data_IF_454462013376
#
_entry.id   IF_454462013376
#
_cell.length_a   1.000
_cell.length_b   1.000
_cell.length_c   1.000
_cell.angle_alpha   90.00
_cell.angle_beta   90.00
_cell.angle_gamma   90.00
#
_symmetry.space_group_name_H-M   'P 1'
#
loop_
_entity.id
_entity.type
_entity.pdbx_description
1 polymer ?
#
# COMPACT_ATOMS: atom_id res chain seq x y z
N UNK A 1 -30.24 58.24 41.73
CA UNK A 1 -29.93 58.35 40.28
C UNK A 1 -29.25 57.22 40.42
N UNK A 2 -29.48 55.83 39.88
CA UNK A 2 -29.01 55.44 38.58
C UNK A 2 -27.56 54.80 38.25
N UNK A 3 -26.89 53.56 38.41
CA UNK A 3 -26.81 52.69 37.14
C UNK A 3 -26.55 51.61 37.26
N UNK A 4 -27.24 50.28 37.25
CA UNK A 4 -27.23 49.89 35.32
C UNK A 4 -26.48 48.51 36.04
N UNK A 5 -26.86 47.41 35.77
CA UNK A 5 -25.99 45.96 36.00
C UNK A 5 -25.88 45.94 34.22
N UNK A 6 -24.80 45.33 33.58
CA UNK A 6 -24.59 44.90 32.50
C UNK A 6 -23.85 43.88 32.13
N UNK A 7 -24.88 42.53 32.30
CA UNK A 7 -24.49 41.36 31.82
C UNK A 7 -23.97 40.49 30.40
N UNK A 8 -22.80 40.52 29.97
CA UNK A 8 -22.30 40.23 28.94
C UNK A 8 -22.97 39.11 28.47
N UNK A 9 -24.02 38.22 27.53
CA UNK A 9 -23.36 37.12 27.51
C UNK A 9 -23.18 36.88 25.66
N UNK A 10 -21.78 35.78 25.98
CA UNK A 10 -21.41 35.77 24.64
C UNK A 10 -21.70 34.60 24.18
N UNK A 11 -22.29 34.68 23.19
CA UNK A 11 -22.75 33.66 22.27
C UNK A 11 -21.36 32.74 21.37
N UNK A 12 -21.12 31.51 21.93
CA UNK A 12 -20.28 30.70 21.10
C UNK A 12 -20.94 30.43 20.20
N UNK A 13 -20.53 30.59 18.89
CA UNK A 13 -20.68 30.40 17.18
C UNK A 13 -19.72 28.91 17.60
N UNK A 14 -20.15 28.17 17.44
CA UNK A 14 -19.29 26.53 17.78
C UNK A 14 -19.53 26.16 15.45
N UNK A 15 -18.27 26.40 15.10
CA UNK A 15 -18.14 26.18 13.68
C UNK A 15 -17.89 24.84 13.66
N UNK A 16 -19.00 23.71 13.32
CA UNK A 16 -19.02 22.61 12.64
C UNK A 16 -18.50 22.38 12.11
N UNK A 17 -16.54 21.54 11.61
CA UNK A 17 -16.21 21.62 10.60
C UNK A 17 -16.57 20.18 10.50
N UNK A 18 -17.31 20.10 9.22
CA UNK A 18 -17.58 19.01 8.50
C UNK A 18 -15.99 18.21 7.74
N UNK A 19 -16.19 17.20 8.06
CA UNK A 19 -14.90 16.78 7.52
C UNK A 19 -14.95 16.41 5.68
N UNK A 20 -14.06 17.66 5.02
CA UNK A 20 -14.07 17.25 3.74
C UNK A 20 -14.18 16.22 2.74
N UNK A 21 -15.13 15.11 2.72
CA UNK A 21 -15.34 13.83 2.27
C UNK A 21 -14.38 14.09 0.88
N UNK A 22 -13.23 13.20 1.22
CA UNK A 22 -12.02 13.08 0.14
C UNK A 22 -12.57 12.21 -0.95
N UNK A 23 -12.29 12.93 -2.09
CA UNK A 23 -12.85 12.26 -3.23
C UNK A 23 -11.93 11.33 -3.22
N UNK A 24 -12.51 9.80 -3.80
CA UNK A 24 -11.75 8.57 -3.85
C UNK A 24 -10.52 8.87 -5.17
N UNK A 25 -9.71 9.36 -4.79
CA UNK A 25 -8.61 9.75 -5.69
C UNK A 25 -8.56 7.89 -6.18
N UNK A 26 -8.75 7.82 -7.33
CA UNK A 26 -8.59 6.76 -8.45
C UNK A 26 -7.23 6.21 -8.24
N UNK A 27 -7.34 4.97 -8.64
CA UNK A 27 -5.79 4.05 -9.09
C UNK A 27 -4.98 5.40 -9.74
N UNK A 28 -3.87 5.13 -9.25
CA UNK A 28 -2.91 5.90 -10.16
C UNK A 28 -1.20 5.31 -10.28
N UNK A 29 -1.05 5.34 -11.30
CA UNK A 29 0.56 4.71 -11.42
C UNK A 29 1.65 5.79 -11.43
N UNK A 30 2.60 5.05 -10.46
CA UNK A 30 3.75 5.78 -9.90
C UNK A 30 5.13 5.32 -9.69
N UNK A 31 6.00 6.00 -10.78
CA UNK A 31 7.27 5.47 -10.54
C UNK A 31 7.79 5.00 -9.35
N UNK A 32 8.56 4.03 -9.36
CA UNK A 32 9.27 3.04 -8.53
C UNK A 32 10.76 3.54 -8.54
N UNK A 33 10.96 4.55 -7.76
CA UNK A 33 12.36 5.73 -8.13
C UNK A 33 12.99 4.95 -7.30
N UNK A 34 14.68 5.03 -7.39
CA UNK A 34 15.93 4.71 -6.61
C UNK A 34 15.44 4.46 -5.21
N UNK A 35 15.19 5.84 -4.60
CA UNK A 35 14.64 6.11 -3.35
C UNK A 35 13.41 5.12 -2.78
N UNK A 36 12.18 5.12 -3.62
CA UNK A 36 11.03 4.07 -3.39
C UNK A 36 11.35 2.69 -2.87
N UNK A 37 12.63 2.14 -4.35
CA UNK A 37 12.72 0.69 -4.01
C UNK A 37 14.00 0.34 -2.71
N UNK A 38 15.06 1.57 -2.20
CA UNK A 38 15.50 1.24 -1.29
C UNK A 38 14.46 1.27 -0.04
N UNK A 39 13.62 2.02 0.27
CA UNK A 39 12.20 2.08 1.23
C UNK A 39 12.10 0.68 0.93
N UNK A 40 11.71 0.48 -0.09
CA UNK A 40 10.72 -1.69 -0.11
C UNK A 40 12.15 -2.48 0.56
N UNK A 41 13.29 -2.28 -0.27
CA UNK A 41 13.95 -3.20 0.15
C UNK A 41 14.13 -3.07 2.22
N UNK A 42 14.13 -1.82 2.41
CA UNK A 42 14.59 -1.64 3.69
C UNK A 42 13.45 -2.47 4.96
N UNK A 43 12.24 -1.98 4.28
CA UNK A 43 11.35 -2.91 4.34
C UNK A 43 11.40 -4.15 4.50
N UNK A 44 11.46 -4.36 3.04
CA UNK A 44 11.92 -6.12 3.27
C UNK A 44 12.41 -6.50 4.56
N UNK A 45 13.90 -6.15 4.53
CA UNK A 45 14.77 -6.67 5.68
C UNK A 45 14.22 -6.20 6.78
N UNK A 46 13.34 -5.79 7.40
CA UNK A 46 13.15 -5.75 8.65
C UNK A 46 12.24 -6.56 8.90
N UNK A 47 11.57 -7.03 8.44
CA UNK A 47 10.73 -8.55 8.31
C UNK A 47 11.64 -9.48 8.10
N UNK A 48 12.05 -9.50 7.41
CA UNK A 48 12.77 -10.68 7.33
C UNK A 48 14.49 -10.56 7.73
N UNK A 49 14.23 -9.98 9.12
CA UNK A 49 15.49 -9.98 10.23
C UNK A 49 16.59 -10.94 10.11
N UNK A 50 15.86 -12.37 9.87
CA UNK A 50 16.63 -13.39 10.19
C UNK A 50 17.96 -13.74 8.85
N UNK A 51 17.11 -12.87 7.83
CA UNK A 51 18.31 -12.73 6.69
C UNK A 51 19.35 -11.84 6.85
N UNK A 52 20.58 -12.68 6.23
CA UNK A 52 21.97 -11.20 5.75
C UNK A 52 21.08 -10.49 4.76
N UNK A 53 21.53 -9.19 5.21
CA UNK A 53 21.05 -8.19 4.07
C UNK A 53 21.40 -8.31 3.04
N UNK A 54 23.18 -8.35 3.07
CA UNK A 54 23.85 -8.41 2.33
C UNK A 54 23.34 -9.58 0.56
N UNK A 55 22.48 -10.33 1.57
CA UNK A 55 22.91 -12.09 0.79
C UNK A 55 21.12 -11.35 -0.14
N UNK A 56 20.49 -10.42 0.12
CA UNK A 56 19.51 -10.10 -0.61
C UNK A 56 19.47 -9.07 -1.15
N UNK A 57 18.87 -9.72 -2.62
CA UNK A 57 19.00 -9.25 -3.77
C UNK A 57 17.73 -8.25 -4.03
N UNK A 58 17.55 -7.31 -4.72
CA UNK A 58 16.26 -6.28 -5.23
C UNK A 58 15.74 -5.40 -4.24
N UNK A 59 14.73 -4.45 -4.80
CA UNK A 59 13.63 -5.15 -5.49
C UNK A 59 14.62 -5.10 -6.67
N UNK A 60 14.33 -6.33 -7.78
CA UNK A 60 14.72 -7.00 -9.03
C UNK A 60 14.25 -5.98 -10.21
N UNK A 61 15.52 -5.37 -10.89
CA UNK A 61 15.16 -4.47 -11.93
C UNK A 61 14.26 -5.24 -12.96
N UNK A 62 13.39 -4.37 -13.60
CA UNK A 62 11.96 -3.98 -14.34
C UNK A 62 10.74 -4.99 -13.31
N UNK A 63 11.14 -5.46 -11.81
CA UNK A 63 9.90 -6.01 -11.22
C UNK A 63 9.92 -5.07 -10.30
N UNK A 64 9.28 -4.36 -10.20
CA UNK A 64 8.21 -3.40 -9.31
C UNK A 64 7.25 -2.70 -9.56
N UNK A 65 6.14 -2.64 -9.08
CA UNK A 65 4.91 -2.26 -9.61
C UNK A 65 4.80 -1.24 -8.53
N UNK A 66 4.31 -0.13 -8.62
CA UNK A 66 4.13 0.90 -7.35
C UNK A 66 2.86 1.81 -7.99
N UNK A 67 2.30 2.15 -6.96
CA UNK A 67 0.92 3.06 -7.27
C UNK A 67 0.39 3.42 -6.02
N UNK A 68 -0.74 4.08 -6.01
CA UNK A 68 -1.38 5.13 -4.78
C UNK A 68 -3.07 4.34 -5.19
N UNK A 69 -3.52 4.26 -4.51
CA UNK A 69 -5.09 4.43 -4.42
C UNK A 69 -6.42 5.20 -2.73
N UNK A 70 -6.50 5.83 -2.96
CA UNK A 70 -7.07 7.13 -2.06
C UNK A 70 -5.52 7.38 -1.59
N UNK A 71 -5.76 7.70 0.06
CA UNK A 71 -4.60 7.84 1.03
C UNK A 71 -3.36 6.62 1.13
N UNK A 72 -3.24 5.78 0.59
CA UNK A 72 -2.59 4.54 0.69
C UNK A 72 -1.64 4.59 -0.64
N UNK A 73 -0.60 4.00 -0.30
CA UNK A 73 0.35 3.44 -1.45
C UNK A 73 0.57 2.25 -1.07
N UNK A 74 0.74 1.55 -2.36
CA UNK A 74 1.19 0.37 -2.85
C UNK A 74 2.35 -0.48 -4.07
N UNK A 75 2.88 -1.20 -3.19
CA UNK A 75 3.90 -1.61 -3.95
C UNK A 75 3.93 -3.61 -4.34
N UNK A 76 4.52 -3.84 -4.93
CA UNK A 76 4.81 -5.08 -5.62
C UNK A 76 6.23 -5.16 -6.36
N UNK A 77 7.05 -6.33 -5.10
CA UNK A 77 8.85 -6.33 -5.70
C UNK A 77 9.27 -7.65 -5.70
N UNK A 78 9.84 -7.94 -6.22
CA UNK A 78 10.68 -9.13 -6.37
C UNK A 78 11.71 -8.91 -6.00
N UNK A 79 11.87 -9.98 -4.89
CA UNK A 79 13.07 -9.97 -4.13
C UNK A 79 13.93 -11.28 -4.42
N UNK A 80 15.00 -11.51 -4.61
CA UNK A 80 16.39 -12.89 -4.24
C UNK A 80 16.94 -13.36 -3.03
N UNK A 81 16.27 -14.31 -3.00
CA UNK A 81 17.06 -14.87 -1.35
C UNK A 81 18.10 -15.91 -1.65
N UNK A 82 18.42 -15.78 -0.74
CA UNK A 82 19.35 -16.99 -0.17
C UNK A 82 18.93 -18.54 -0.50
N UNK A 83 19.42 -19.70 -1.08
CA UNK A 83 18.67 -21.25 -1.38
C UNK A 83 17.61 -20.89 -2.41
N UNK A 84 16.98 -20.14 -2.09
CA UNK A 84 15.34 -20.05 -2.51
C UNK A 84 15.29 -19.01 -3.75
N UNK A 85 16.00 -18.34 -4.24
CA UNK A 85 15.86 -17.80 -5.04
C UNK A 85 14.80 -16.35 -5.76
N UNK A 86 13.66 -16.76 -6.40
CA UNK A 86 12.93 -16.03 -6.47
C UNK A 86 11.92 -16.56 -6.18
N UNK A 87 11.62 -17.60 -5.78
CA UNK A 87 10.19 -18.85 -5.04
C UNK A 87 9.76 -17.85 -4.06
N UNK A 88 8.02 -18.27 -4.38
CA UNK A 88 7.07 -17.76 -3.85
C UNK A 88 6.69 -16.06 -4.04
N UNK A 89 7.70 -15.38 -4.32
CA UNK A 89 7.68 -14.04 -4.46
C UNK A 89 6.74 -13.12 -5.61
N UNK A 90 5.99 -12.57 -5.99
CA UNK A 90 6.77 -11.06 -5.43
C UNK A 90 6.32 -10.71 -4.17
N UNK A 91 6.83 -10.12 -3.21
CA UNK A 91 6.05 -9.40 -1.82
C UNK A 91 5.09 -8.40 -2.02
N UNK A 92 4.27 -7.68 -1.35
CA UNK A 92 3.16 -7.13 -1.22
C UNK A 92 3.67 -5.89 -0.14
N UNK A 93 4.03 -4.68 -0.46
CA UNK A 93 3.81 -3.30 0.37
C UNK A 93 2.95 -2.74 0.34
N UNK A 94 2.49 -2.18 1.60
CA UNK A 94 1.65 -0.69 1.70
C UNK A 94 2.03 0.21 2.56
N UNK A 95 1.33 1.57 2.21
CA UNK A 95 1.66 2.40 3.40
C UNK A 95 0.66 3.41 3.21
N UNK A 96 0.45 4.00 4.36
CA UNK A 96 -0.14 5.60 4.57
C UNK A 96 0.92 6.34 3.42
N UNK A 97 0.14 7.40 2.78
CA UNK A 97 1.08 8.64 2.17
C UNK A 97 1.76 9.44 3.09
N UNK A 98 3.24 9.30 2.85
CA UNK A 98 4.25 9.79 3.81
C UNK A 98 4.53 9.30 4.96
N UNK A 99 3.93 7.81 4.84
CA UNK A 99 3.58 6.69 5.88
C UNK A 99 5.31 5.79 5.78
N UNK A 100 5.07 5.02 6.46
CA UNK A 100 6.31 3.74 6.75
C UNK A 100 5.91 2.78 6.28
N UNK A 101 6.85 2.15 5.32
CA UNK A 101 6.32 0.84 3.88
C UNK A 101 6.07 0.17 5.03
N UNK A 102 5.07 -0.83 5.22
CA UNK A 102 5.26 -2.55 5.67
C UNK A 102 5.13 -3.12 4.61
N UNK A 103 5.89 -4.35 4.90
CA UNK A 103 6.06 -5.49 4.11
C UNK A 103 4.83 -6.56 4.74
N UNK A 104 3.72 -6.72 3.80
CA UNK A 104 2.46 -7.71 3.98
C UNK A 104 2.75 -9.25 3.77
N UNK A 105 4.01 -9.54 3.27
CA UNK A 105 4.55 -10.96 2.89
C UNK A 105 4.43 -11.33 1.04
N UNK A 106 5.14 -12.40 1.13
CA UNK A 106 4.75 -13.16 -0.12
C UNK A 106 3.56 -13.44 -0.83
N UNK A 107 3.59 -13.59 -2.33
CA UNK A 107 1.84 -13.75 -3.00
C UNK A 107 1.94 -15.23 -3.26
N UNK A 108 2.82 -16.19 -3.28
CA UNK A 108 3.11 -17.40 -4.15
C UNK A 108 2.86 -17.50 -5.40
N UNK A 109 3.23 -16.19 -6.31
CA UNK A 109 3.22 -15.86 -7.70
C UNK A 109 1.18 -15.09 -8.09
N UNK A 110 0.72 -15.24 -7.10
CA UNK A 110 -0.62 -14.78 -7.30
C UNK A 110 -0.98 -13.34 -6.07
N UNK A 111 -1.79 -12.59 -6.38
CA UNK A 111 -2.18 -11.49 -5.57
C UNK A 111 -4.24 -11.09 -5.65
N UNK A 112 -4.43 -11.27 -4.58
CA UNK A 112 -6.00 -11.60 -4.46
C UNK A 112 -6.38 -10.39 -3.86
N UNK A 113 -7.37 -9.87 -4.34
CA UNK A 113 -8.05 -8.40 -3.99
C UNK A 113 -9.04 -9.05 -2.83
N UNK A 114 -9.17 -8.31 -1.40
CA UNK A 114 -8.72 -6.68 -1.22
C UNK A 114 -7.54 -6.39 -1.22
N UNK A 115 -6.69 -7.51 -1.02
CA UNK A 115 -4.98 -7.12 -0.66
C UNK A 115 -4.61 -6.09 -1.18
N UNK A 116 -4.13 -6.10 -2.32
CA UNK A 116 -4.35 -5.05 -3.52
C UNK A 116 -5.67 -4.34 -3.91
N UNK A 117 -5.92 -2.88 -4.31
CA UNK A 117 -6.86 -2.55 -4.41
C UNK A 117 -7.25 -2.57 -6.37
N UNK A 118 -8.14 -3.50 -7.07
CA UNK A 118 -8.15 -4.34 -7.99
C UNK A 118 -8.19 -3.67 -9.06
N UNK A 119 -8.04 -2.01 -8.38
CA UNK A 119 -8.03 -0.59 -9.87
C UNK A 119 -6.49 -1.24 -10.28
N UNK A 120 -5.74 -1.09 -9.16
CA UNK A 120 -4.18 -1.16 -9.39
C UNK A 120 -3.62 -2.17 -9.79
N UNK A 121 -4.12 -3.54 -9.53
CA UNK A 121 -3.57 -4.54 -10.23
C UNK A 121 -3.91 -4.60 -12.06
N UNK A 122 -5.53 -4.41 -12.19
CA UNK A 122 -5.70 -3.82 -13.33
C UNK A 122 -4.77 -2.75 -14.64
N UNK A 123 -4.33 -1.61 -13.56
CA UNK A 123 -3.47 -0.66 -14.03
C UNK A 123 -1.93 -1.03 -14.11
N UNK A 124 -1.34 -1.88 -13.55
CA UNK A 124 -0.13 -2.67 -13.68
C UNK A 124 -0.20 -3.98 -14.75
N UNK A 125 -1.63 -4.11 -15.40
CA UNK A 125 -1.78 -5.05 -16.30
C UNK A 125 -1.05 -6.48 -15.68
N UNK A 126 -1.44 -6.85 -14.66
CA UNK A 126 -1.47 -8.20 -14.02
C UNK A 126 -2.45 -8.70 -14.59
N UNK A 127 -2.54 -9.90 -15.10
CA UNK A 127 -3.50 -11.38 -15.65
C UNK A 127 -4.07 -12.11 -14.37
N UNK A 128 -5.10 -12.23 -14.58
CA UNK A 128 -5.83 -13.41 -14.18
C UNK A 128 -5.12 -14.78 -13.83
N UNK A 129 -4.57 -15.38 -12.84
CA UNK A 129 -4.19 -16.54 -12.65
C UNK A 129 -4.70 -17.79 -11.94
N UNK A 130 -5.40 -17.20 -10.58
CA UNK A 130 -6.14 -18.36 -10.43
C UNK A 130 -7.32 -17.71 -9.85
N UNK A 131 -7.94 -18.89 -8.43
CA UNK A 131 -9.03 -18.48 -7.94
C UNK A 131 -9.39 -18.90 -6.58
N UNK A 132 -9.57 -18.41 -5.63
CA UNK A 132 -9.54 -18.82 -4.37
C UNK A 132 -11.25 -18.48 -3.62
N UNK A 133 -11.24 -19.25 -2.56
CA UNK A 133 -12.31 -18.59 -1.70
C UNK A 133 -12.24 -17.84 -0.73
N UNK A 134 -12.88 -16.39 -0.52
CA UNK A 134 -12.80 -16.05 1.08
C UNK A 134 -14.07 -16.03 1.74
N UNK A 135 -14.56 -16.65 2.29
CA UNK A 135 -15.52 -16.51 3.31
C UNK A 135 -17.11 -16.17 2.40
N UNK A 136 -16.53 -17.94 2.00
CA UNK A 136 -17.42 -18.47 0.88
C UNK A 136 -17.98 -18.17 -0.42
N UNK A 137 -17.00 -16.89 -0.72
CA UNK A 137 -17.27 -16.09 -2.46
C UNK A 137 -15.96 -16.41 -2.99
N UNK A 138 -16.30 -17.07 -4.37
CA UNK A 138 -15.33 -17.51 -5.42
C UNK A 138 -14.24 -16.18 -5.29
N UNK A 139 -12.85 -15.47 -5.55
CA UNK A 139 -12.15 -14.53 -5.38
C UNK A 139 -11.17 -14.67 -6.49
N UNK A 140 -11.23 -13.74 -7.93
CA UNK A 140 -10.24 -14.07 -9.13
C UNK A 140 -8.91 -13.21 -8.58
N UNK A 141 -7.80 -14.18 -8.57
CA UNK A 141 -6.72 -13.47 -7.73
C UNK A 141 -5.84 -13.31 -9.56
N UNK A 142 -4.19 -12.18 -9.05
CA UNK A 142 -3.64 -12.05 -10.78
C UNK A 142 -2.35 -12.05 -10.32
N UNK A 143 -1.35 -12.05 -11.32
CA UNK A 143 -0.07 -12.21 -10.87
C UNK A 143 0.41 -11.10 -12.35
N UNK A 144 1.68 -10.59 -11.94
CA UNK A 144 2.58 -10.00 -12.99
C UNK A 144 2.59 -10.46 -13.69
N UNK A 145 2.76 -10.31 -15.57
CA UNK A 145 3.31 -10.63 -17.20
C UNK A 145 4.59 -11.48 -16.65
N UNK A 146 5.39 -12.79 -16.90
CA UNK A 146 6.41 -13.23 -17.02
C UNK A 146 6.90 -13.13 -18.14
#
# INVERSE_FOLDING_TARGET
MRTSILTAVAAALAFASVPAAQTADGARNLAATPKVKAALRAAFIRTHSNLTASSIRGPLRGRTYYGSYGRREYAVAVFSVPRFGTQDQPEIFRRPVGGRWRDLGDTGGAICPPTIPLLLLKLWHFQRSSTTVTNGRSVQCYAPRS
#
